data_IF_190822014956
#
_entry.id   IF_190822014956
#
_cell.length_a   1.000
_cell.length_b   1.000
_cell.length_c   1.000
_cell.angle_alpha   90.00
_cell.angle_beta   90.00
_cell.angle_gamma   90.00
#
_symmetry.space_group_name_H-M   'P 1'
#
loop_
_entity.id
_entity.type
_entity.pdbx_description
1 polymer ?
#
# COMPACT_ATOMS: atom_id res chain seq x y z
N UNK A 1 7.86 15.36 -31.74
CA UNK A 1 6.77 14.85 -30.86
C UNK A 1 7.24 13.93 -30.18
N UNK A 2 7.37 14.37 -28.82
CA UNK A 2 8.12 13.29 -28.03
C UNK A 2 7.35 13.47 -26.90
N UNK A 3 6.14 13.24 -26.72
CA UNK A 3 5.24 13.34 -25.47
C UNK A 3 5.44 11.94 -24.25
N UNK A 4 5.83 11.28 -24.30
CA UNK A 4 5.97 10.26 -23.74
C UNK A 4 7.24 9.98 -22.37
N UNK A 5 7.79 10.97 -21.80
CA UNK A 5 8.87 11.33 -20.94
C UNK A 5 7.79 11.62 -19.15
N UNK A 6 7.62 10.94 -18.62
CA UNK A 6 7.37 11.46 -17.12
C UNK A 6 8.04 12.77 -16.60
N UNK A 7 7.57 14.02 -16.63
CA UNK A 7 7.83 15.07 -16.48
C UNK A 7 8.75 14.85 -15.44
N UNK A 8 10.16 15.45 -15.83
CA UNK A 8 11.16 14.85 -14.79
C UNK A 8 11.69 15.84 -13.67
N UNK A 9 10.62 16.69 -12.88
CA UNK A 9 10.46 17.52 -11.76
C UNK A 9 9.79 17.31 -10.60
N UNK A 10 10.38 16.27 -10.08
CA UNK A 10 9.39 16.23 -8.56
C UNK A 10 9.71 17.78 -7.98
N UNK A 11 8.50 17.77 -7.35
CA UNK A 11 8.61 19.84 -6.15
C UNK A 11 10.10 19.46 -5.41
N UNK A 12 10.46 20.82 -5.00
CA UNK A 12 11.62 20.81 -4.25
C UNK A 12 11.32 19.63 -2.84
N UNK A 13 12.39 18.82 -2.63
CA UNK A 13 12.33 18.14 -1.54
C UNK A 13 11.83 16.84 -1.73
N UNK A 14 11.45 16.44 -2.99
CA UNK A 14 11.68 14.78 -3.68
C UNK A 14 12.94 14.50 -4.81
N UNK A 15 12.94 13.32 -4.77
CA UNK A 15 14.17 13.04 -5.88
C UNK A 15 13.68 12.78 -7.00
N UNK A 16 13.92 12.94 -8.25
CA UNK A 16 13.76 12.38 -9.84
C UNK A 16 12.98 11.13 -9.73
N UNK A 17 12.38 10.87 -10.54
CA UNK A 17 11.54 9.29 -10.81
C UNK A 17 12.29 8.51 -11.19
N UNK A 18 13.09 7.46 -10.93
CA UNK A 18 13.32 6.25 -11.29
C UNK A 18 12.78 5.34 -11.54
N UNK A 19 13.13 4.25 -12.46
CA UNK A 19 13.38 3.12 -13.35
C UNK A 19 13.10 2.12 -12.50
N UNK A 20 12.46 1.23 -11.72
CA UNK A 20 12.91 -0.34 -11.09
C UNK A 20 12.60 -2.01 -12.16
N UNK A 21 12.67 -0.65 -13.71
CA UNK A 21 12.28 -1.94 -14.56
C UNK A 21 10.77 -2.85 -14.18
N UNK A 22 10.69 -3.72 -14.93
CA UNK A 22 9.39 -4.99 -15.12
C UNK A 22 8.49 -4.13 -15.86
N UNK A 23 7.73 -5.47 -16.73
CA UNK A 23 6.37 -5.32 -16.75
C UNK A 23 4.69 -5.45 -16.17
N UNK A 24 5.22 -4.16 -15.29
CA UNK A 24 3.76 -4.76 -14.55
C UNK A 24 2.02 -4.85 -14.95
N UNK A 25 1.48 -5.61 -13.85
CA UNK A 25 0.11 -6.17 -14.61
C UNK A 25 -0.57 -5.70 -12.73
N UNK A 26 -0.19 -5.12 -12.56
CA UNK A 26 -0.88 -4.61 -11.21
C UNK A 26 -0.53 -3.74 -10.93
N UNK A 27 -0.85 -2.62 -9.75
CA UNK A 27 0.19 -1.43 -9.27
C UNK A 27 0.96 -1.94 -7.92
N UNK A 28 2.23 -1.71 -7.46
CA UNK A 28 2.86 -2.16 -6.53
C UNK A 28 2.28 -2.13 -5.05
N UNK A 29 3.32 -3.25 -4.59
CA UNK A 29 2.79 -3.13 -3.04
C UNK A 29 4.50 -2.89 -2.59
N UNK A 30 4.59 -1.98 -1.38
CA UNK A 30 5.71 -2.08 -0.74
C UNK A 30 5.73 -1.98 0.68
N UNK A 31 7.08 -2.83 0.81
CA UNK A 31 7.09 -2.49 2.65
C UNK A 31 8.55 -2.33 3.38
N UNK A 32 8.51 -1.86 4.74
CA UNK A 32 10.43 -2.29 4.88
C UNK A 32 9.94 -2.51 6.40
N UNK A 33 11.45 -3.76 6.75
CA UNK A 33 11.64 -4.28 8.18
C UNK A 33 12.56 -3.52 9.21
N UNK A 34 13.00 -2.63 7.92
CA UNK A 34 14.55 -1.85 9.09
C UNK A 34 14.42 -0.41 8.14
N UNK A 35 15.77 0.29 8.73
CA UNK A 35 16.03 1.67 8.30
C UNK A 35 16.91 1.28 7.29
N UNK A 36 17.08 2.00 5.76
CA UNK A 36 17.58 1.78 4.43
C UNK A 36 17.39 0.24 3.61
N UNK A 37 16.28 -0.13 4.12
CA UNK A 37 15.65 -1.46 3.48
C UNK A 37 14.13 -1.29 2.89
N UNK A 38 13.85 -1.44 1.22
CA UNK A 38 12.91 -1.05 0.89
C UNK A 38 12.60 -2.69 0.43
N UNK A 39 11.23 -3.03 0.23
CA UNK A 39 10.77 -4.69 -0.44
C UNK A 39 9.54 -4.05 -1.00
N UNK A 40 9.32 -4.50 -2.34
CA UNK A 40 8.43 -3.95 -2.86
C UNK A 40 8.22 -5.49 -3.86
N UNK A 41 6.67 -5.36 -4.78
CA UNK A 41 6.04 -6.64 -5.10
C UNK A 41 5.04 -5.91 -6.21
N UNK A 42 5.35 -6.90 -7.34
CA UNK A 42 3.50 -6.78 -8.40
C UNK A 42 3.41 -8.30 -8.84
N UNK A 43 2.40 -7.85 -9.54
CA UNK A 43 2.25 -8.93 -10.38
C UNK A 43 2.68 -8.99 -11.73
N UNK A 44 3.25 -10.06 -12.38
CA UNK A 44 4.02 -9.96 -13.70
C UNK A 44 2.91 -10.28 -14.83
N UNK A 45 3.28 -10.89 -15.83
CA UNK A 45 2.22 -11.23 -17.27
C UNK A 45 2.26 -12.15 -16.67
N UNK A 46 2.58 -13.18 -16.47
CA UNK A 46 2.22 -14.92 -16.01
C UNK A 46 1.08 -14.34 -15.16
N UNK A 47 0.81 -13.80 -14.29
CA UNK A 47 0.18 -13.62 -12.85
C UNK A 47 0.37 -13.91 -11.80
N UNK A 48 2.00 -14.13 -11.55
CA UNK A 48 2.73 -14.98 -10.19
C UNK A 48 2.99 -13.42 -9.31
N UNK A 49 3.30 -13.46 -8.22
CA UNK A 49 3.88 -12.36 -7.76
C UNK A 49 5.31 -12.28 -7.98
N UNK A 50 5.55 -11.59 -7.97
CA UNK A 50 7.00 -11.20 -8.34
C UNK A 50 7.74 -9.98 -7.22
N UNK A 51 8.73 -9.92 -6.75
CA UNK A 51 9.83 -9.03 -5.50
C UNK A 51 10.79 -8.75 -5.88
N UNK A 52 11.21 -7.74 -5.27
CA UNK A 52 12.27 -6.82 -5.85
C UNK A 52 12.48 -6.13 -4.39
N UNK A 53 13.48 -5.84 -4.25
CA UNK A 53 14.10 -5.08 -2.66
C UNK A 53 15.51 -4.27 -2.80
N UNK A 54 15.94 -3.27 -1.80
CA UNK A 54 16.81 -2.74 -2.00
C UNK A 54 17.47 -2.95 -0.61
N UNK A 55 18.80 -3.28 -0.81
CA UNK A 55 19.76 -3.55 0.37
C UNK A 55 20.57 -2.80 1.05
N UNK A 56 20.19 -1.64 0.90
CA UNK A 56 21.12 -0.24 1.43
C UNK A 56 21.91 0.70 0.78
N UNK A 57 22.27 -0.43 -0.87
CA UNK A 57 23.50 -0.02 -1.53
C UNK A 57 22.85 0.14 -3.25
N UNK A 58 22.09 -1.12 -3.40
CA UNK A 58 21.41 -1.71 -4.73
C UNK A 58 20.14 -2.20 -4.78
N UNK A 59 19.71 -2.29 -5.59
CA UNK A 59 18.16 -3.26 -5.77
C UNK A 59 18.52 -4.40 -6.34
N UNK A 60 18.00 -5.47 -6.19
CA UNK A 60 17.93 -6.60 -6.35
C UNK A 60 17.87 -6.95 -7.73
N UNK A 61 17.47 -8.30 -8.36
CA UNK A 61 16.80 -8.36 -9.34
C UNK A 61 15.44 -9.11 -9.22
N UNK A 62 14.42 -9.01 -10.34
CA UNK A 62 12.92 -9.33 -9.63
C UNK A 62 13.32 -11.26 -9.26
N UNK A 63 12.86 -11.39 -8.26
CA UNK A 63 12.48 -13.11 -8.10
C UNK A 63 10.72 -12.83 -8.63
N UNK A 64 10.91 -14.12 -8.69
CA UNK A 64 9.04 -14.84 -8.68
C UNK A 64 9.41 -15.76 -7.13
N UNK A 65 7.39 -14.84 -6.84
CA UNK A 65 7.34 -15.61 -5.97
C UNK A 65 5.77 -16.83 -6.03
N UNK A 66 5.84 -17.27 -7.30
CA UNK A 66 4.98 -17.74 -7.95
C UNK A 66 3.62 -17.33 -7.40
N UNK A 67 2.62 -18.65 -7.34
CA UNK A 67 0.86 -18.21 -7.24
C UNK A 67 0.60 -17.76 -8.40
N UNK A 68 -1.01 -17.47 -8.57
CA UNK A 68 -1.71 -16.74 -9.37
C UNK A 68 -2.80 -15.89 -8.93
N UNK A 69 -2.01 -14.31 -8.88
CA UNK A 69 -3.05 -13.12 -7.98
C UNK A 69 -3.81 -12.68 -9.16
N UNK A 70 -4.87 -11.73 -8.65
CA UNK A 70 -6.17 -10.99 -9.36
C UNK A 70 -6.28 -9.67 -8.80
N UNK A 71 -5.27 -9.76 -8.05
CA UNK A 71 -5.19 -7.94 -7.53
C UNK A 71 -3.75 -7.40 -7.44
N UNK A 72 -3.63 -6.26 -7.21
CA UNK A 72 -2.41 -5.61 -6.67
C UNK A 72 -1.78 -6.03 -5.44
N UNK A 73 -0.78 -6.66 -4.92
CA UNK A 73 -0.37 -7.01 -3.53
C UNK A 73 -0.23 -6.01 -2.83
N UNK A 74 -0.54 -6.62 -1.46
CA UNK A 74 -0.33 -5.74 -0.31
C UNK A 74 1.33 -5.98 0.65
N UNK A 75 1.88 -5.36 1.03
CA UNK A 75 3.02 -5.86 2.32
C UNK A 75 3.40 -5.25 3.25
N UNK A 76 3.75 -5.82 4.74
CA UNK A 76 3.85 -5.31 5.66
C UNK A 76 4.62 -6.04 6.57
N UNK A 77 5.76 -5.47 7.47
CA UNK A 77 6.44 -6.02 8.64
C UNK A 77 6.12 -5.39 9.66
N UNK A 78 6.48 -6.66 10.82
CA UNK A 78 5.85 -6.19 12.46
C UNK A 78 7.25 -6.68 12.92
N UNK A 79 8.84 -6.82 12.24
CA UNK A 79 9.65 -6.44 13.07
C UNK A 79 10.53 -6.93 11.89
N UNK A 80 12.11 -6.65 12.06
CA UNK A 80 13.16 -7.14 11.68
C UNK A 80 13.33 -8.58 10.80
N UNK A 81 13.80 -8.76 9.58
CA UNK A 81 13.73 -9.99 8.83
C UNK A 81 11.90 -10.56 8.25
N UNK A 82 11.51 -9.65 8.67
CA UNK A 82 10.04 -10.56 8.69
C UNK A 82 9.29 -9.30 7.68
N UNK A 83 8.54 -9.91 6.83
CA UNK A 83 7.65 -9.35 5.18
C UNK A 83 6.33 -10.39 5.44
N UNK A 84 5.13 -9.90 5.07
CA UNK A 84 4.00 -10.67 4.61
C UNK A 84 3.13 -9.86 3.70
N UNK A 85 3.31 -10.89 2.25
CA UNK A 85 2.70 -10.55 1.55
C UNK A 85 1.22 -10.67 1.08
N UNK A 86 0.20 -10.21 0.73
CA UNK A 86 -1.26 -10.81 0.86
C UNK A 86 -1.98 -10.36 -0.98
N UNK A 87 -2.53 -10.81 -1.66
CA UNK A 87 -2.77 -11.00 -2.78
C UNK A 87 -4.45 -11.44 -2.76
N UNK A 88 -5.26 -11.19 -3.61
CA UNK A 88 -6.65 -11.56 -3.95
C UNK A 88 -6.02 -13.42 -5.18
N UNK A 89 -6.81 -14.45 -4.81
CA UNK A 89 -6.58 -15.19 -5.74
C UNK A 89 -7.42 -15.30 -7.02
N UNK A 90 -7.25 -16.71 -8.05
CA UNK A 90 -8.74 -17.04 -8.91
C UNK A 90 -9.49 -17.00 -8.13
N UNK A 91 -9.82 -17.44 -6.89
CA UNK A 91 -11.24 -17.97 -6.06
C UNK A 91 -11.55 -16.47 -5.75
N UNK A 92 -11.04 -15.19 -5.68
CA UNK A 92 -11.08 -14.16 -5.21
C UNK A 92 -10.88 -14.15 -3.55
N UNK A 93 -10.42 -15.16 -2.68
CA UNK A 93 -10.07 -15.29 -1.75
C UNK A 93 -8.71 -14.22 -1.36
N UNK A 94 -8.42 -13.80 -0.19
CA UNK A 94 -7.33 -13.87 0.44
C UNK A 94 -6.28 -14.90 0.41
N UNK A 95 -4.56 -14.42 -0.13
CA UNK A 95 -3.98 -15.32 0.22
C UNK A 95 -2.74 -14.42 0.39
N UNK A 96 -1.73 -15.83 1.37
CA UNK A 96 -0.92 -15.03 1.95
C UNK A 96 0.38 -15.57 1.95
N UNK A 97 1.61 -14.83 2.06
CA UNK A 97 2.74 -15.53 1.93
C UNK A 97 3.75 -14.66 2.79
N UNK A 98 4.95 -15.37 3.43
CA UNK A 98 5.42 -14.65 4.37
C UNK A 98 7.04 -14.52 4.24
N UNK A 99 8.19 -14.24 4.59
CA UNK A 99 9.52 -14.24 4.70
C UNK A 99 9.81 -14.39 5.96
N UNK A 100 10.69 -15.22 6.00
CA UNK A 100 11.00 -15.75 7.83
C UNK A 100 12.10 -15.49 8.51
N UNK A 101 13.29 -14.97 7.68
CA UNK A 101 14.80 -14.44 7.68
C UNK A 101 15.28 -15.63 6.84
N UNK A 102 15.09 -16.77 5.90
CA UNK A 102 15.69 -17.39 5.37
C UNK A 102 15.02 -17.81 4.17
N UNK A 103 13.93 -18.13 3.91
CA UNK A 103 13.05 -18.50 2.67
C UNK A 103 11.57 -17.88 3.03
N UNK A 104 10.84 -17.78 1.96
CA UNK A 104 9.18 -17.56 1.64
C UNK A 104 8.89 -19.10 2.02
N UNK A 105 7.58 -18.66 2.72
CA UNK A 105 6.94 -19.54 2.81
C UNK A 105 6.15 -20.46 1.97
N UNK A 106 5.07 -21.07 1.58
CA UNK A 106 4.47 -21.54 1.03
C UNK A 106 2.90 -20.54 1.12
N UNK A 107 1.83 -20.59 0.43
CA UNK A 107 1.11 -19.51 -0.21
C UNK A 107 -0.29 -20.23 0.71
N UNK A 108 -0.79 -19.65 1.50
CA UNK A 108 -2.19 -19.81 2.52
C UNK A 108 -3.08 -18.96 1.86
N UNK A 109 -4.48 -19.98 1.98
CA UNK A 109 -5.47 -19.29 2.51
C UNK A 109 -6.02 -19.09 3.05
N UNK A 110 -6.33 -17.68 3.10
CA UNK A 110 -6.75 -16.63 3.68
C UNK A 110 -8.78 -16.34 4.04
N UNK A 111 -8.97 -17.51 3.03
CA UNK A 111 -10.93 -17.31 2.72
C UNK A 111 -11.08 -15.92 2.45
N UNK A 112 -12.41 -15.55 2.88
CA UNK A 112 -13.47 -14.43 2.27
C UNK A 112 -13.30 -13.98 0.50
N UNK A 113 -14.20 -13.37 0.30
CA UNK A 113 -14.72 -12.87 -1.29
C UNK A 113 -14.11 -11.30 -1.30
N UNK A 114 -13.11 -10.93 -1.98
CA UNK A 114 -12.46 -10.10 -2.11
C UNK A 114 -13.09 -9.37 -2.94
N UNK A 115 -13.57 -7.63 -3.47
CA UNK A 115 -13.57 -7.20 -4.79
C UNK A 115 -12.78 -6.57 -4.69
N UNK A 116 -11.48 -6.28 -3.94
CA UNK A 116 -10.59 -5.28 -4.10
C UNK A 116 -9.34 -5.65 -4.10
N UNK A 117 -8.43 -5.31 -3.98
CA UNK A 117 -6.92 -5.56 -3.32
C UNK A 117 -6.60 -5.23 -2.38
N UNK A 118 -6.38 -6.33 -1.17
CA UNK A 118 -5.50 -5.85 0.18
C UNK A 118 -5.17 -5.16 0.35
N UNK A 119 -5.38 -4.32 1.96
CA UNK A 119 -4.35 -3.63 2.63
C UNK A 119 -3.73 -4.19 4.03
N UNK A 120 -2.94 -3.98 4.36
CA UNK A 120 -1.70 -4.46 5.47
C UNK A 120 -1.39 -3.29 6.36
N UNK A 121 -1.33 -3.72 7.85
CA UNK A 121 -0.88 -3.11 8.68
C UNK A 121 -0.37 -3.63 9.77
N UNK A 122 0.58 -3.51 10.98
CA UNK A 122 0.99 -3.74 12.05
C UNK A 122 1.37 -2.80 12.33
N UNK A 123 0.80 -2.78 14.22
CA UNK A 123 1.37 -1.94 15.30
C UNK A 123 2.07 -2.66 16.65
N UNK A 124 2.07 -3.93 16.26
CA UNK A 124 3.17 -4.66 17.22
C UNK A 124 3.85 -5.89 16.76
N UNK A 125 4.99 -6.56 17.19
CA UNK A 125 5.22 -7.52 16.89
C UNK A 125 4.11 -8.68 16.94
N UNK A 126 4.52 -9.76 16.10
CA UNK A 126 3.58 -11.04 15.89
C UNK A 126 1.84 -10.18 15.80
N UNK A 127 1.59 -9.28 15.20
CA UNK A 127 0.54 -8.69 14.88
C UNK A 127 0.32 -7.79 13.56
N UNK A 128 -0.54 -8.86 12.68
CA UNK A 128 -0.87 -8.33 11.70
C UNK A 128 -2.75 -7.54 11.09
N UNK A 129 -2.83 -7.14 10.63
CA UNK A 129 -4.38 -6.26 9.91
C UNK A 129 -4.46 -6.34 8.60
N UNK A 130 -4.98 -7.17 8.15
CA UNK A 130 -5.38 -7.02 6.40
C UNK A 130 -6.88 -6.50 6.59
N UNK A 131 -7.30 -5.65 5.42
CA UNK A 131 -8.50 -4.80 5.21
C UNK A 131 -9.07 -5.11 3.97
N UNK A 132 -9.70 -5.36 2.99
CA UNK A 132 -10.70 -5.56 1.46
C UNK A 132 -11.75 -5.26 1.92
N UNK A 133 -12.42 -4.21 0.57
CA UNK A 133 -13.47 -4.65 0.03
C UNK A 133 -14.48 -5.93 -0.02
N UNK A 134 -15.81 -6.13 0.14
CA UNK A 134 -15.53 -7.40 0.43
C UNK A 134 -16.91 -6.94 -0.85
N UNK A 135 -17.99 -8.17 -1.12
CA UNK A 135 -19.56 -7.89 -2.13
C UNK A 135 -20.30 -7.39 -1.90
N UNK A 136 -20.31 -6.69 -0.65
CA UNK A 136 -21.10 -5.73 -0.18
C UNK A 136 -20.81 -4.00 -0.34
N UNK A 137 -19.39 -3.89 -0.54
CA UNK A 137 -18.64 -2.70 -0.79
C UNK A 137 -18.37 -2.33 0.92
N UNK A 138 -18.50 -2.82 1.58
CA UNK A 138 -18.10 -2.38 3.03
C UNK A 138 -16.21 -2.57 2.86
N UNK A 139 -15.74 -2.42 4.15
CA UNK A 139 -14.47 -2.32 4.81
C UNK A 139 -14.79 -3.95 5.41
N UNK A 140 -13.92 -4.65 5.03
CA UNK A 140 -13.99 -6.56 5.78
C UNK A 140 -12.47 -6.33 6.25
N UNK A 141 -12.23 -6.60 7.65
CA UNK A 141 -10.89 -6.78 8.57
C UNK A 141 -10.75 -8.56 9.19
N UNK A 142 -9.32 -8.63 8.70
CA UNK A 142 -8.81 -9.87 9.95
C UNK A 142 -7.25 -10.13 10.14
N UNK A 143 -7.13 -10.38 11.27
CA UNK A 143 -5.91 -10.31 12.20
C UNK A 143 -5.49 -11.39 12.29
N UNK A 144 -4.14 -11.21 12.34
CA UNK A 144 -3.08 -12.23 13.22
C UNK A 144 -2.50 -11.78 14.31
N UNK A 145 -3.09 -12.80 15.28
CA UNK A 145 -2.79 -12.41 17.06
C UNK A 145 -1.59 -13.27 17.59
N UNK A 146 -0.73 -13.54 16.97
CA UNK A 146 0.28 -14.47 17.35
C UNK A 146 0.17 -15.79 17.32
N UNK A 147 -0.98 -16.35 17.26
CA UNK A 147 -1.26 -17.81 17.16
C UNK A 147 -1.92 -18.16 16.22
N UNK A 148 -2.71 -16.82 15.68
CA UNK A 148 -4.31 -17.56 14.90
C UNK A 148 -4.95 -16.45 13.59
N UNK A 149 -4.96 -16.43 13.00
CA UNK A 149 -6.22 -15.61 11.92
C UNK A 149 -7.41 -15.60 12.84
N UNK A 150 -7.78 -14.57 12.75
CA UNK A 150 -9.10 -14.15 13.33
C UNK A 150 -10.18 -14.52 12.33
N UNK A 151 -11.59 -14.67 12.41
CA UNK A 151 -12.83 -14.94 11.36
C UNK A 151 -12.65 -13.25 10.27
N UNK A 152 -13.08 -13.63 9.68
CA UNK A 152 -13.46 -11.99 8.81
C UNK A 152 -14.24 -11.00 9.87
N UNK A 153 -14.13 -10.06 9.94
CA UNK A 153 -14.99 -9.31 10.73
C UNK A 153 -15.59 -8.01 9.67
N UNK A 154 -16.90 -7.75 9.73
CA UNK A 154 -17.47 -6.23 8.70
C UNK A 154 -17.08 -5.23 9.61
N UNK A 155 -16.64 -3.84 8.96
CA UNK A 155 -16.45 -2.72 9.85
C UNK A 155 -17.29 -1.77 9.10
N UNK A 156 -18.09 -2.09 7.59
CA UNK A 156 -19.00 -1.72 7.20
C UNK A 156 -18.12 -0.37 6.48
N UNK A 157 -19.10 0.50 6.06
CA UNK A 157 -19.02 1.63 5.25
C UNK A 157 -19.36 1.57 3.61
N UNK A 158 -18.71 2.02 2.58
CA UNK A 158 -19.54 1.54 1.17
C UNK A 158 -18.34 2.33 0.58
N UNK A 159 -17.28 1.61 -0.09
CA UNK A 159 -16.13 1.56 -0.97
C UNK A 159 -16.03 1.73 -1.84
N UNK A 160 -15.42 2.80 -2.88
CA UNK A 160 -15.41 2.68 -4.51
C UNK A 160 -14.08 2.50 -4.81
N UNK A 161 -13.13 1.77 -4.05
CA UNK A 161 -11.49 1.62 -4.28
C UNK A 161 -11.30 0.52 -3.46
N UNK A 162 -9.86 0.04 -3.41
CA UNK A 162 -9.23 -0.26 -2.42
C UNK A 162 -9.06 0.24 -1.01
N UNK A 163 -8.91 -0.24 -0.02
CA UNK A 163 -8.50 0.33 1.14
C UNK A 163 -6.99 0.25 0.97
N UNK A 164 -5.96 1.45 1.82
CA UNK A 164 -4.91 1.20 2.57
C UNK A 164 -4.65 1.79 4.03
N UNK A 165 -3.75 0.87 4.32
CA UNK A 165 -3.48 0.71 5.95
C UNK A 165 -2.17 1.31 6.62
N UNK A 166 -2.15 2.18 7.64
CA UNK A 166 -1.04 1.88 8.24
C UNK A 166 -1.05 2.19 9.47
N UNK A 167 0.29 1.74 10.29
CA UNK A 167 0.00 2.40 11.86
C UNK A 167 1.05 3.22 11.95
N UNK A 168 0.94 4.44 13.46
CA UNK A 168 2.06 5.04 13.43
C UNK A 168 2.75 4.90 14.88
N UNK A 169 1.70 3.83 15.64
CA UNK A 169 1.87 3.71 17.25
C UNK A 169 1.52 2.27 17.39
N UNK A 170 1.64 2.18 18.47
CA UNK A 170 0.93 0.71 19.38
C UNK A 170 -0.58 0.78 19.37
N UNK A 171 -0.96 -0.18 19.29
CA UNK A 171 -2.78 -0.03 19.41
C UNK A 171 -3.71 1.23 18.41
N UNK A 172 -2.68 1.54 17.08
CA UNK A 172 -3.35 2.33 16.46
C UNK A 172 -3.20 1.75 14.76
N UNK A 173 -4.30 2.05 14.17
CA UNK A 173 -4.42 1.68 12.42
C UNK A 173 -5.28 2.65 12.15
N UNK A 174 -4.76 3.70 10.86
CA UNK A 174 -5.70 4.12 9.99
C UNK A 174 -5.68 3.77 8.42
N UNK A 175 -7.21 3.73 8.17
CA UNK A 175 -7.37 2.63 6.99
C UNK A 175 -7.92 4.06 6.44
N UNK A 176 -7.85 4.26 4.74
CA UNK A 176 -8.69 4.98 3.94
C UNK A 176 -8.81 4.24 2.84
N UNK A 177 -9.64 5.01 2.61
CA UNK A 177 -10.15 4.12 1.21
C UNK A 177 -11.33 5.61 0.31
N UNK A 178 -11.36 5.38 -0.64
CA UNK A 178 -11.98 6.53 -1.69
C UNK A 178 -13.30 5.52 -1.35
N UNK A 179 -14.23 6.45 -1.36
CA UNK A 179 -15.84 6.88 -0.75
C UNK A 179 -16.88 6.99 -2.03
N UNK A 180 -18.14 7.47 -2.26
CA UNK A 180 -19.05 8.09 -3.05
C UNK A 180 -18.65 9.05 -3.30
N UNK A 181 -18.79 9.42 -4.65
CA UNK A 181 -18.46 10.87 -4.55
C UNK A 181 -16.95 11.16 -4.92
N UNK A 182 -16.26 10.05 -5.16
CA UNK A 182 -14.89 10.03 -5.10
C UNK A 182 -13.93 10.69 -4.12
N UNK A 183 -14.65 10.87 -3.13
CA UNK A 183 -13.67 11.11 -1.34
C UNK A 183 -13.45 10.49 -0.94
N UNK A 184 -12.00 11.08 -0.30
CA UNK A 184 -10.83 10.24 0.52
C UNK A 184 -12.15 10.37 2.16
N UNK A 185 -12.23 9.09 2.04
CA UNK A 185 -12.60 8.57 3.22
C UNK A 185 -11.84 7.74 4.32
N UNK A 186 -11.97 8.33 5.67
CA UNK A 186 -10.76 7.88 6.91
C UNK A 186 -11.48 6.93 7.81
N UNK A 187 -10.97 6.10 8.64
CA UNK A 187 -11.63 5.15 9.53
C UNK A 187 -10.13 4.57 10.38
N UNK A 188 -10.61 4.83 11.74
CA UNK A 188 -9.20 4.27 12.37
C UNK A 188 -9.58 3.40 13.43
N UNK A 189 -8.49 2.44 14.36
CA UNK A 189 -8.73 1.56 15.49
C UNK A 189 -7.90 2.73 16.32
N UNK A 190 -8.47 2.69 17.60
CA UNK A 190 -7.50 3.77 18.58
C UNK A 190 -7.49 2.41 20.46
N UNK A 191 -7.38 1.28 19.59
CA UNK A 191 -7.19 0.02 21.05
C UNK A 191 -8.12 -0.56 21.17
N UNK A 192 -9.08 -0.02 21.19
CA UNK A 192 -10.85 -0.08 21.85
C UNK A 192 -11.71 -0.63 21.04
N UNK A 193 -12.16 0.66 20.05
CA UNK A 193 -13.34 0.66 19.00
C UNK A 193 -12.57 1.41 17.88
N UNK A 194 -13.32 0.75 16.74
CA UNK A 194 -13.21 1.42 15.44
C UNK A 194 -13.95 2.90 15.43
N UNK A 195 -13.12 3.97 15.31
CA UNK A 195 -14.08 5.38 14.60
C UNK A 195 -15.12 5.40 14.09
N UNK A 196 -16.12 6.42 13.72
CA UNK A 196 -16.95 6.32 13.30
C UNK A 196 -16.05 7.20 11.55
N UNK A 197 -16.29 6.62 10.12
CA UNK A 197 -16.04 7.38 9.11
C UNK A 197 -16.06 8.50 9.08
N UNK A 198 -14.77 8.93 8.63
CA UNK A 198 -15.30 10.47 8.25
C UNK A 198 -14.33 10.25 6.46
N UNK A 199 -15.20 11.55 6.42
CA UNK A 199 -14.82 12.18 4.95
C UNK A 199 -13.94 13.42 5.24
N UNK A 200 -12.48 13.31 4.25
CA UNK A 200 -11.54 14.03 4.04
C UNK A 200 -11.82 15.34 2.93
N UNK A 201 -12.83 14.89 2.20
CA UNK A 201 -12.77 15.47 0.96
C UNK A 201 -11.91 14.79 -0.05
N UNK A 202 -11.12 15.97 -0.96
CA UNK A 202 -10.68 15.77 -1.93
C UNK A 202 -11.45 15.02 -3.26
N UNK A 203 -10.86 14.85 -4.34
CA UNK A 203 -11.34 14.03 -5.41
C UNK A 203 -10.66 12.87 -6.17
N UNK A 204 -10.49 11.96 -5.71
CA UNK A 204 -9.31 10.94 -6.08
C UNK A 204 -9.67 9.92 -7.02
N UNK A 205 -8.54 9.52 -8.44
CA UNK A 205 -9.17 8.71 -9.28
C UNK A 205 -8.26 7.35 -9.17
N UNK A 206 -7.42 7.46 -7.77
CA UNK A 206 -7.25 5.71 -8.23
C UNK A 206 -7.73 5.38 -6.35
N UNK A 207 -7.52 4.22 -5.61
CA UNK A 207 -7.29 3.99 -4.45
C UNK A 207 -5.98 4.89 -3.72
N UNK A 208 -6.50 5.10 -2.57
CA UNK A 208 -5.16 5.95 -1.80
C UNK A 208 -3.96 4.65 -1.72
N UNK A 209 -3.10 5.42 -1.28
CA UNK A 209 -1.74 5.03 -0.40
C UNK A 209 -1.48 6.07 0.47
N UNK A 210 -0.82 5.46 1.89
CA UNK A 210 -0.70 5.71 3.29
C UNK A 210 0.89 5.49 3.79
N UNK A 211 1.17 6.58 4.10
CA UNK A 211 2.90 6.07 4.90
C UNK A 211 2.89 7.20 6.17
N UNK A 212 3.52 6.23 7.10
CA UNK A 212 3.97 6.86 8.47
C UNK A 212 5.16 7.05 8.61
N UNK A 213 5.92 8.81 8.67
CA UNK A 213 7.28 8.88 9.44
C UNK A 213 7.49 8.89 10.56
N UNK A 214 6.54 9.04 11.26
CA UNK A 214 6.99 9.34 12.91
C UNK A 214 5.49 9.31 13.38
N UNK A 215 5.11 8.80 14.85
CA UNK A 215 4.13 8.66 15.42
C UNK A 215 3.22 10.15 15.10
N UNK A 216 2.16 9.91 15.25
CA UNK A 216 1.21 10.57 14.74
C UNK A 216 1.07 11.63 13.45
N UNK A 217 1.94 10.80 12.74
CA UNK A 217 2.07 12.21 11.77
C UNK A 217 1.81 11.07 10.10
N UNK A 218 0.81 11.14 9.55
CA UNK A 218 0.65 10.66 8.22
C UNK A 218 0.63 11.47 6.93
N UNK A 219 0.93 10.72 5.38
CA UNK A 219 1.13 11.38 4.48
C UNK A 219 0.07 10.15 3.56
N UNK A 220 -1.02 10.62 3.01
CA UNK A 220 -1.67 9.86 2.03
C UNK A 220 -1.48 10.73 0.65
N UNK A 221 -1.46 9.77 -0.12
CA UNK A 221 -0.96 9.85 -1.71
C UNK A 221 -2.32 9.11 -2.71
N UNK A 222 -2.78 9.97 -3.56
CA UNK A 222 -3.43 9.77 -5.00
C UNK A 222 -3.73 10.01 -6.12
N UNK A 223 -4.34 9.26 -7.15
CA UNK A 223 -4.12 10.11 -8.64
C UNK A 223 -5.34 11.14 -8.49
N UNK A 224 -4.51 12.21 -9.06
CA UNK A 224 -5.77 13.07 -9.65
C UNK A 224 -6.48 12.72 -11.42
N UNK A 225 -7.39 13.56 -11.76
CA UNK A 225 -7.91 13.09 -12.81
C UNK A 225 -7.08 13.49 -14.27
N UNK A 226 -5.71 14.25 -14.28
CA UNK A 226 -4.51 14.70 -14.78
C UNK A 226 -3.64 13.11 -14.22
N UNK A 227 -4.05 12.10 -14.19
CA UNK A 227 -2.68 11.42 -13.84
C UNK A 227 -1.88 11.62 -12.81
N UNK A 228 -2.06 13.25 -12.10
CA UNK A 228 -0.33 13.38 -11.58
C UNK A 228 -0.45 12.86 -9.94
N UNK A 229 0.29 12.50 -9.21
CA UNK A 229 0.79 12.04 -7.98
C UNK A 229 0.06 13.35 -6.99
N UNK A 230 -1.07 13.21 -6.55
CA UNK A 230 -0.85 14.37 -4.84
C UNK A 230 -0.90 13.71 -3.99
N UNK A 231 -0.37 14.67 -2.78
CA UNK A 231 -0.50 14.33 -1.62
C UNK A 231 -1.09 15.05 -0.57
N UNK A 232 -1.88 14.47 0.49
CA UNK A 232 -2.04 15.57 1.82
C UNK A 232 -1.33 15.00 3.10
N UNK A 233 -0.74 15.63 4.28
CA UNK A 233 -0.37 15.64 5.24
C UNK A 233 -1.08 15.41 6.43
N UNK A 234 -1.24 14.74 7.08
CA UNK A 234 -1.53 14.51 8.75
C UNK A 234 -0.08 15.05 9.49
N UNK A 235 -0.59 16.64 10.00
CA UNK A 235 0.62 17.14 10.66
C UNK A 235 0.98 16.77 12.32
N UNK A 236 -0.18 16.10 13.21
CA UNK A 236 -0.86 15.72 14.27
C UNK A 236 -2.32 16.86 14.87
N UNK A 237 -2.01 18.08 14.50
CA UNK A 237 -3.53 18.49 14.52
C UNK A 237 -4.36 18.52 13.50
N UNK A 238 -4.05 18.56 12.97
CA UNK A 238 -5.11 18.74 11.28
C UNK A 238 -4.10 18.58 9.85
N UNK A 239 -5.15 18.12 8.60
CA UNK A 239 -4.97 17.50 7.09
C UNK A 239 -4.39 19.09 6.43
N UNK A 240 -3.40 19.16 5.87
CA UNK A 240 -3.19 19.91 4.76
C UNK A 240 -3.98 19.59 3.65
N UNK A 241 -4.07 20.83 2.93
CA UNK A 241 -4.65 20.77 1.68
C UNK A 241 -3.93 20.27 0.77
N UNK A 242 -4.38 19.47 -0.49
CA UNK A 242 -3.91 18.42 -1.12
C UNK A 242 -2.89 19.22 -2.30
N UNK A 243 -1.73 18.58 -2.02
CA UNK A 243 -0.68 19.02 -3.46
C UNK A 243 0.14 18.38 -4.41
N UNK A 244 -0.15 18.99 -5.70
CA UNK A 244 0.69 18.14 -6.81
C UNK A 244 1.85 17.52 -6.37
N UNK A 245 2.15 16.92 -6.69
CA UNK A 245 3.98 16.70 -7.03
C UNK A 245 4.25 15.83 -8.72
N UNK A 246 3.56 16.12 -9.31
CA UNK A 246 3.78 15.79 -10.77
C UNK A 246 3.76 14.02 -11.18
N UNK A 247 4.16 13.89 -12.11
CA UNK A 247 4.31 12.60 -12.73
C UNK A 247 2.89 12.14 -14.06
N UNK A 248 3.01 11.38 -14.19
CA UNK A 248 1.83 10.73 -15.06
C UNK A 248 1.74 8.90 -14.69
N UNK A 249 1.05 8.69 -13.83
CA UNK A 249 1.22 7.21 -13.20
C UNK A 249 -0.55 6.79 -13.24
N UNK A 250 -0.05 5.10 -13.70
CA UNK A 250 -1.16 4.76 -14.48
C UNK A 250 -1.30 3.53 -13.50
N UNK A 251 -1.55 3.33 -12.46
CA UNK A 251 -1.92 2.66 -11.16
C UNK A 251 -2.15 3.70 -9.93
N UNK A 252 -2.82 2.83 -8.97
CA UNK A 252 -2.85 3.14 -7.81
C UNK A 252 -1.53 3.30 -7.08
N UNK A 253 -0.89 4.38 -6.69
CA UNK A 253 0.18 4.63 -5.58
C UNK A 253 0.45 3.44 -4.50
N UNK A 254 1.70 2.95 -4.33
CA UNK A 254 2.12 2.20 -2.94
C UNK A 254 2.83 3.70 -2.22
N UNK A 255 3.42 3.29 -0.96
CA UNK A 255 3.58 4.49 -0.43
C UNK A 255 4.59 3.60 0.86
N UNK A 256 5.74 3.74 1.43
CA UNK A 256 6.51 3.36 2.50
C UNK A 256 7.20 4.16 3.46
N UNK A 257 7.36 3.77 4.44
CA UNK A 257 8.75 4.84 4.98
C UNK A 257 9.68 4.14 5.77
N UNK A 258 11.11 4.05 6.25
CA UNK A 258 11.90 3.47 6.85
C UNK A 258 12.37 4.52 7.45
N UNK A 259 12.32 5.13 7.95
CA UNK A 259 13.06 6.28 8.72
C UNK A 259 11.70 7.64 8.77
N UNK A 260 11.98 8.34 10.34
CA UNK A 260 11.45 9.78 10.24
C UNK A 260 11.13 10.52 9.17
N UNK A 261 12.38 10.61 8.26
CA UNK A 261 12.62 11.17 7.25
C UNK A 261 12.28 11.08 5.41
N UNK A 262 12.52 9.71 5.74
CA UNK A 262 12.11 9.17 4.12
C UNK A 262 10.40 8.75 4.28
N UNK A 263 10.13 9.64 3.08
CA UNK A 263 9.10 8.48 2.13
C UNK A 263 9.50 8.29 1.01
N UNK A 264 9.04 6.72 0.81
CA UNK A 264 9.49 6.43 -0.91
C UNK A 264 7.73 6.44 -1.48
N UNK A 265 7.83 6.39 -2.64
CA UNK A 265 6.75 6.15 -3.18
C UNK A 265 6.32 5.24 -4.55
N UNK A 266 5.68 4.62 -4.72
CA UNK A 266 6.25 3.72 -5.85
C UNK A 266 4.77 3.49 -7.11
N UNK A 267 4.89 3.89 -7.90
CA UNK A 267 3.69 3.58 -9.19
C UNK A 267 3.82 3.06 -10.39
N UNK A 268 3.17 2.49 -11.57
CA UNK A 268 3.36 1.96 -12.36
C UNK A 268 3.15 3.15 -13.47
N UNK A 269 4.50 3.53 -14.23
CA UNK A 269 4.35 4.63 -15.67
C UNK A 269 3.39 4.14 -16.37
N UNK A 270 3.45 5.07 -17.76
CA UNK A 270 2.99 4.71 -18.83
C UNK A 270 3.63 3.77 -19.85
N UNK A 271 5.04 3.51 -19.33
CA UNK A 271 5.89 1.81 -20.31
C UNK A 271 5.40 0.90 -19.53
N UNK A 272 4.49 1.00 -18.89
CA UNK A 272 4.09 -0.47 -17.58
C UNK A 272 4.99 -0.92 -16.68
N UNK A 273 6.64 -0.12 -16.78
CA UNK A 273 7.23 -0.27 -15.29
C UNK A 273 7.10 0.38 -14.30
N UNK A 274 7.88 0.41 -13.03
CA UNK A 274 7.90 0.26 -11.42
C UNK A 274 8.28 1.88 -11.90
N UNK A 275 7.86 2.53 -11.10
CA UNK A 275 8.56 4.03 -11.00
C UNK A 275 8.71 4.30 -9.55
N UNK A 276 9.37 5.24 -9.18
CA UNK A 276 10.06 5.19 -7.97
C UNK A 276 10.66 6.40 -7.22
N UNK A 277 9.77 7.19 -6.71
CA UNK A 277 10.51 8.77 -5.84
C UNK A 277 10.25 8.68 -4.59
N UNK A 278 10.73 9.53 -3.90
CA UNK A 278 11.45 9.71 -2.53
C UNK A 278 11.27 11.21 -2.43
N UNK A 279 11.30 11.17 -0.85
CA UNK A 279 11.70 12.60 -0.18
C UNK A 279 12.20 12.14 1.09
N UNK A 280 13.52 12.86 1.61
CA UNK A 280 14.14 13.14 2.87
C UNK A 280 14.01 13.86 4.02
#
# INVERSE_FOLDING_TARGET
>A
MDDNNILPYARQGWSNWESLGGVLTSAPGASSWAANRLDTFAAGSNRAMYHKWWDGSRWSDWESLGGTITSAPAAVSWGRNRIDAFARGTDNAMWHIFWNGSRWSNWESLGGTLTSSPAAASWAPNRLDTFVRGTDNALWHKWWNGSRWSDWQRIGGNLTSAPTAVSWGSNRIDVFARGQGNRLMHIWWNGRNWSRWQNLGGTITSAPAVSSRAANRLEVFARDRSNRLMTMSWNGTRWSRWSNLGGNITSDPAAVSWSRNRTDVFARGTDNAMWHIWRD
#
